data_IF_359596894763
#
_entry.id   IF_359596894763
#
_cell.length_a   1.000
_cell.length_b   1.000
_cell.length_c   1.000
_cell.angle_alpha   90.00
_cell.angle_beta   90.00
_cell.angle_gamma   90.00
#
_symmetry.space_group_name_H-M   'P 1'
#
loop_
_entity.id
_entity.type
_entity.pdbx_description
1 polymer ?
#
# COMPACT_ATOMS: atom_id res chain seq x y z
N UNK A 1 -6.28 47.80 -10.62
CA UNK A 1 -6.76 46.84 -9.50
C UNK A 1 -7.16 47.07 -8.29
N UNK A 2 -8.46 47.12 -7.45
CA UNK A 2 -8.98 47.65 -6.43
C UNK A 2 -8.28 47.08 -5.32
N UNK A 3 -8.07 47.24 -4.17
CA UNK A 3 -7.33 46.60 -2.77
C UNK A 3 -8.16 45.09 -2.56
N UNK A 4 -9.37 45.96 -2.89
CA UNK A 4 -10.19 44.78 -2.40
C UNK A 4 -10.30 43.11 -3.38
N UNK A 5 -10.19 43.17 -4.96
CA UNK A 5 -9.11 42.39 -5.77
C UNK A 5 -8.26 41.84 -5.51
N UNK A 6 -7.31 42.30 -4.98
CA UNK A 6 -6.06 42.07 -4.34
C UNK A 6 -6.20 41.21 -3.38
N UNK A 7 -7.11 41.47 -2.69
CA UNK A 7 -7.30 40.59 -1.07
C UNK A 7 -7.99 39.28 -1.29
N UNK A 8 -9.06 39.21 -2.63
CA UNK A 8 -9.84 38.22 -2.81
C UNK A 8 -9.17 37.42 -3.58
N UNK A 9 -8.10 37.85 -4.46
CA UNK A 9 -6.98 36.72 -5.19
C UNK A 9 -6.33 35.96 -4.61
N UNK A 10 -5.72 36.64 -3.47
CA UNK A 10 -5.03 36.26 -2.00
C UNK A 10 -5.38 35.32 -1.50
N UNK A 11 -6.87 35.39 -1.06
CA UNK A 11 -7.51 34.69 -0.40
C UNK A 11 -7.64 32.98 -1.65
N UNK A 12 -8.07 33.13 -2.62
CA UNK A 12 -8.16 32.13 -3.75
C UNK A 12 -7.46 31.67 -3.94
N UNK A 13 -6.14 32.18 -3.46
CA UNK A 13 -5.11 31.34 -3.95
C UNK A 13 -3.94 30.48 -2.93
N UNK A 14 -4.42 30.84 -1.48
CA UNK A 14 -4.75 29.69 -0.31
C UNK A 14 -5.38 28.56 0.15
N UNK A 15 -6.58 28.58 -0.81
CA UNK A 15 -7.73 28.04 -0.98
C UNK A 15 -7.22 26.42 -1.91
N UNK A 16 -6.18 26.65 -2.53
CA UNK A 16 -5.57 25.16 -3.78
C UNK A 16 -5.07 24.33 -3.71
N UNK A 17 -4.38 24.65 -2.52
CA UNK A 17 -3.29 23.37 -1.94
C UNK A 17 -3.21 22.47 -0.52
N UNK A 18 -4.98 22.17 -0.22
CA UNK A 18 -4.95 20.74 0.43
C UNK A 18 -4.82 19.55 -0.57
N UNK A 19 -3.32 19.77 -0.37
CA UNK A 19 -2.79 18.58 -1.34
C UNK A 19 -2.82 17.53 -0.25
N UNK A 20 -3.65 16.21 -0.39
CA UNK A 20 -3.81 15.19 0.11
C UNK A 20 -2.49 14.57 0.68
N UNK A 21 -2.23 14.69 1.79
CA UNK A 21 -0.85 14.22 2.25
C UNK A 21 -1.09 12.78 2.67
N UNK A 22 -0.85 12.05 1.88
CA UNK A 22 -0.55 10.71 2.65
C UNK A 22 -0.06 10.08 3.79
N UNK A 23 -0.45 9.33 4.73
CA UNK A 23 0.49 9.15 5.77
C UNK A 23 0.93 7.56 5.65
N UNK A 24 2.60 8.85 5.21
CA UNK A 24 3.50 7.16 5.26
C UNK A 24 4.11 6.37 7.06
N UNK A 25 4.34 5.41 6.12
CA UNK A 25 5.13 4.63 7.81
C UNK A 25 6.10 3.34 6.97
N UNK A 26 7.15 3.65 8.03
CA UNK A 26 8.14 3.03 7.15
C UNK A 26 8.64 2.24 8.74
N UNK A 27 8.83 0.53 8.82
CA UNK A 27 9.65 0.33 9.67
C UNK A 27 10.45 -0.89 9.31
N UNK A 28 11.99 -1.15 9.69
CA UNK A 28 12.99 -1.94 9.88
C UNK A 28 12.44 -3.19 9.67
N UNK A 29 12.12 -3.87 10.86
CA UNK A 29 12.02 -4.81 11.46
C UNK A 29 10.42 -5.16 11.49
N UNK A 30 9.95 -6.29 11.72
CA UNK A 30 9.08 -6.85 12.54
C UNK A 30 9.06 -6.18 13.92
N UNK A 31 9.87 -6.23 15.02
CA UNK A 31 10.11 -5.54 15.72
C UNK A 31 9.32 -4.19 16.40
N UNK A 32 9.97 -3.79 15.11
CA UNK A 32 9.69 -1.98 15.29
C UNK A 32 8.31 -1.91 15.04
N UNK A 33 7.74 -2.59 14.14
CA UNK A 33 6.38 -2.84 13.49
C UNK A 33 5.62 -3.31 15.04
N UNK A 34 5.62 -4.16 15.35
CA UNK A 34 4.94 -4.95 16.50
C UNK A 34 4.83 -3.92 17.83
N UNK A 35 5.88 -3.20 17.56
CA UNK A 35 5.81 -2.14 19.15
C UNK A 35 4.97 -0.99 18.86
N UNK A 36 3.90 -0.82 17.93
CA UNK A 36 3.40 0.39 17.29
C UNK A 36 1.93 -0.40 17.94
N UNK A 37 1.37 0.84 18.18
CA UNK A 37 -0.26 0.98 18.42
C UNK A 37 -1.12 0.15 17.37
N UNK A 38 -2.60 -0.36 17.72
CA UNK A 38 -3.66 -0.84 16.64
C UNK A 38 -3.72 -0.04 15.65
N UNK A 39 -4.15 1.08 15.91
CA UNK A 39 -4.19 2.37 14.98
C UNK A 39 -2.97 2.07 13.38
N UNK A 40 -1.63 2.13 13.99
CA UNK A 40 -0.97 2.24 12.83
C UNK A 40 0.00 0.71 12.46
N UNK A 41 -0.88 -0.16 13.02
CA UNK A 41 -0.67 -1.58 12.90
C UNK A 41 -2.17 -1.85 11.69
N UNK A 42 -3.12 -0.95 11.75
CA UNK A 42 -4.20 -1.55 11.05
C UNK A 42 -4.35 -1.04 9.64
N UNK A 43 -2.78 -0.10 8.85
CA UNK A 43 -2.60 0.06 7.67
C UNK A 43 -1.98 -0.93 6.61
N UNK A 44 -1.55 -2.37 7.44
CA UNK A 44 -1.54 -3.31 7.45
C UNK A 44 -2.18 -5.01 7.00
N UNK A 45 -1.68 -5.52 6.40
CA UNK A 45 -2.51 -7.02 6.36
C UNK A 45 -1.49 -7.63 8.25
N UNK A 46 -2.84 -8.18 8.45
CA UNK A 46 -2.84 -8.41 10.20
C UNK A 46 -1.53 -9.79 9.77
N UNK A 47 -0.81 -10.40 8.69
CA UNK A 47 -0.62 -11.75 8.64
C UNK A 47 0.96 -11.53 8.49
N UNK A 48 1.50 -9.99 8.54
CA UNK A 48 2.85 -10.38 8.71
C UNK A 48 3.60 -10.86 10.15
N UNK A 49 4.45 -11.71 9.76
CA UNK A 49 5.50 -12.31 10.92
C UNK A 49 6.97 -12.10 10.54
N UNK A 50 7.44 -12.33 12.14
CA UNK A 50 8.36 -11.97 12.84
C UNK A 50 9.69 -12.17 11.65
N UNK A 51 9.75 -12.77 10.61
CA UNK A 51 10.64 -12.31 9.46
C UNK A 51 10.57 -11.43 9.12
N UNK A 52 9.53 -10.25 8.63
CA UNK A 52 9.26 -9.49 8.21
C UNK A 52 10.13 -8.32 8.12
N UNK A 53 11.18 -7.49 6.89
CA UNK A 53 11.56 -6.20 7.01
C UNK A 53 11.44 -5.38 6.23
N UNK A 54 11.56 -4.35 6.30
CA UNK A 54 11.13 -3.13 5.10
C UNK A 54 9.72 -3.09 5.19
N UNK A 55 9.14 -2.88 6.03
CA UNK A 55 7.82 -3.22 6.15
C UNK A 55 7.72 -1.58 5.80
N UNK A 56 6.59 -1.11 4.46
CA UNK A 56 6.08 0.53 4.35
C UNK A 56 4.87 0.26 3.94
N UNK A 57 4.09 1.55 3.68
CA UNK A 57 2.98 1.67 3.64
C UNK A 57 2.99 3.20 3.44
N UNK A 58 1.58 4.00 2.41
CA UNK A 58 0.93 4.99 2.29
C UNK A 58 -0.06 4.95 2.44
N UNK A 59 -0.91 5.66 3.64
CA UNK A 59 -2.74 5.49 3.51
C UNK A 59 -2.86 6.80 2.90
N UNK A 60 -4.28 6.69 2.56
CA UNK A 60 -5.03 7.83 2.57
C UNK A 60 -6.49 7.86 2.51
N UNK A 61 -7.05 8.76 3.05
CA UNK A 61 -8.32 8.51 3.84
C UNK A 61 -9.30 8.72 2.69
N UNK A 62 -9.15 9.55 1.45
CA UNK A 62 -10.42 10.39 0.80
C UNK A 62 -9.84 9.75 -0.55
N UNK A 63 -9.62 8.83 -1.86
CA UNK A 63 -10.21 7.54 -1.05
C UNK A 63 -9.18 7.09 -0.28
N UNK A 64 -10.46 6.03 0.02
CA UNK A 64 -9.93 5.38 1.06
C UNK A 64 -8.77 4.06 -0.12
N UNK A 65 -7.46 4.37 0.41
CA UNK A 65 -6.49 3.58 -0.38
C UNK A 65 -5.45 3.60 0.53
N UNK A 66 -4.64 2.34 0.14
CA UNK A 66 -3.50 1.73 1.09
C UNK A 66 -2.44 1.14 0.11
N UNK A 67 -1.69 2.06 -0.21
CA UNK A 67 -0.64 1.09 -0.76
C UNK A 67 0.60 0.31 -0.17
N UNK A 68 1.20 -0.74 0.35
CA UNK A 68 2.22 -1.10 0.68
C UNK A 68 3.43 -2.45 0.50
N UNK A 69 4.18 -2.62 1.11
CA UNK A 69 4.92 -4.05 0.49
C UNK A 69 5.76 -4.01 1.73
N UNK A 70 6.14 -5.51 2.25
CA UNK A 70 7.46 -5.85 2.92
C UNK A 70 7.91 -6.94 2.22
N UNK A 71 9.43 -7.71 3.11
CA UNK A 71 10.11 -8.75 2.63
C UNK A 71 10.03 -9.71 3.64
N UNK A 72 10.17 -11.09 2.95
CA UNK A 72 10.11 -11.73 4.10
C UNK A 72 11.88 -12.88 3.72
N UNK A 73 11.49 -14.03 4.72
CA UNK A 73 12.32 -14.48 4.61
C UNK A 73 11.81 -16.47 4.31
N UNK A 74 10.65 -16.72 5.43
CA UNK A 74 10.45 -17.86 5.57
C UNK A 74 9.26 -18.20 4.81
N UNK A 75 9.11 -19.04 3.64
CA UNK A 75 8.32 -19.02 2.17
C UNK A 75 7.18 -19.70 2.91
N UNK A 76 6.90 -20.95 3.63
CA UNK A 76 6.23 -21.65 4.24
C UNK A 76 5.33 -21.27 4.93
N UNK A 77 5.36 -20.03 5.68
CA UNK A 77 4.21 -19.52 6.21
C UNK A 77 4.02 -18.47 5.78
N UNK A 78 4.28 -17.73 4.69
CA UNK A 78 3.35 -16.99 3.53
C UNK A 78 2.62 -17.77 2.23
N UNK A 79 3.19 -19.44 2.29
CA UNK A 79 3.01 -20.22 1.20
C UNK A 79 1.59 -21.01 1.75
N UNK A 80 1.79 -20.90 3.14
CA UNK A 80 0.41 -21.47 4.53
C UNK A 80 -1.04 -19.94 4.05
N UNK A 81 -0.44 -19.34 3.91
CA UNK A 81 -1.26 -18.24 4.00
C UNK A 81 -2.12 -17.96 2.22
N UNK A 82 -1.20 -17.86 1.49
CA UNK A 82 -1.78 -18.08 0.21
C UNK A 82 -2.83 -19.10 0.22
N UNK A 83 -2.09 -20.44 0.33
CA UNK A 83 -2.69 -21.79 0.08
C UNK A 83 -4.48 -21.64 0.54
N UNK A 84 -5.00 -21.40 1.85
CA UNK A 84 -5.97 -21.11 2.37
C UNK A 84 -7.25 -19.84 1.87
N UNK A 85 -6.51 -18.97 1.36
CA UNK A 85 -7.31 -17.82 1.19
C UNK A 85 -7.81 -17.56 -0.21
N UNK A 86 -8.80 -16.75 -0.47
CA UNK A 86 -9.37 -16.92 -1.97
C UNK A 86 -8.23 -16.27 -2.89
N UNK A 87 -8.11 -17.36 -3.54
CA UNK A 87 -7.17 -16.75 -5.28
C UNK A 87 -7.67 -16.18 -5.91
N UNK A 88 -7.17 -14.68 -6.57
CA UNK A 88 -7.97 -13.96 -6.90
C UNK A 88 -6.88 -13.67 -8.63
N UNK A 89 -7.77 -13.43 -9.50
CA UNK A 89 -6.49 -12.92 -10.54
C UNK A 89 -5.79 -12.08 -10.59
N UNK A 90 -4.67 -11.84 -11.04
CA UNK A 90 -3.97 -10.70 -11.26
C UNK A 90 -4.39 -9.63 -11.85
N UNK A 91 -5.11 -9.91 -13.06
CA UNK A 91 -5.59 -9.09 -13.36
C UNK A 91 -6.54 -7.79 -12.73
N UNK A 92 -7.18 -8.58 -11.66
CA UNK A 92 -7.61 -7.51 -10.45
C UNK A 92 -7.07 -7.17 -9.53
N UNK A 93 -5.65 -7.33 -9.15
CA UNK A 93 -4.94 -6.98 -8.48
C UNK A 93 -4.74 -5.38 -9.34
N UNK A 94 -4.12 -5.92 -10.84
CA UNK A 94 -3.76 -4.81 -11.27
C UNK A 94 -4.58 -3.65 -11.82
N UNK A 95 -5.91 -4.03 -12.08
CA UNK A 95 -6.78 -3.25 -12.30
C UNK A 95 -6.90 -2.85 -10.14
N UNK A 96 -7.25 -2.78 -9.52
CA UNK A 96 -6.81 -2.33 -8.45
C UNK A 96 -5.75 -0.77 -8.23
N UNK A 97 -5.23 -0.97 -8.03
CA UNK A 97 -3.44 -0.81 -8.43
C UNK A 97 -3.75 1.14 -9.39
N UNK A 98 -4.39 0.24 -10.96
CA UNK A 98 -4.86 0.94 -11.43
C UNK A 98 -5.87 2.14 -11.44
N UNK A 99 -7.02 1.66 -10.86
CA UNK A 99 -7.91 2.54 -10.23
C UNK A 99 -6.92 3.74 -9.14
N UNK A 100 -5.93 3.69 -8.65
CA UNK A 100 -5.60 4.29 -7.74
C UNK A 100 -4.30 4.95 -8.23
N UNK A 101 -3.89 4.88 -9.33
CA UNK A 101 -2.50 5.25 -10.25
C UNK A 101 -1.98 6.52 -9.64
N UNK A 102 -2.43 7.53 -9.37
CA UNK A 102 -2.17 9.00 -9.73
C UNK A 102 -1.70 9.10 -7.48
N UNK A 103 -2.24 7.85 -6.96
CA UNK A 103 -1.64 8.09 -5.41
C UNK A 103 -0.33 6.72 -4.96
N UNK A 104 -0.46 5.99 -6.45
CA UNK A 104 0.69 4.98 -6.55
C UNK A 104 2.25 5.44 -6.33
N UNK A 105 3.17 5.47 -5.11
CA UNK A 105 3.96 6.02 -4.76
C UNK A 105 4.82 5.03 -5.60
N UNK A 106 6.32 6.19 -5.84
CA UNK A 106 7.26 5.31 -7.16
C UNK A 106 7.84 3.96 -6.57
N UNK A 107 8.24 4.04 -4.99
CA UNK A 107 9.16 2.08 -4.31
C UNK A 107 7.64 1.47 -4.63
N UNK A 108 6.52 1.75 -4.69
CA UNK A 108 5.66 0.48 -5.26
C UNK A 108 6.01 -0.21 -6.93
N UNK A 109 5.73 -1.92 -6.91
CA UNK A 109 6.23 -2.23 -7.53
C UNK A 109 5.25 -1.47 -9.21
N UNK A 110 6.06 -2.33 -10.34
CA UNK A 110 5.87 -1.27 -11.55
C UNK A 110 5.74 -3.45 -12.15
N UNK A 111 4.03 -2.91 -12.32
CA UNK A 111 2.90 -4.50 -13.18
C UNK A 111 3.64 -4.80 -14.59
N UNK A 112 4.33 -4.21 -14.94
CA UNK A 112 5.12 -3.88 -16.70
C UNK A 112 6.06 -5.22 -16.72
N UNK A 113 7.53 -4.94 -14.60
CA UNK A 113 8.47 -5.87 -14.61
C UNK A 113 8.05 -6.94 -14.36
N UNK A 114 7.19 -7.19 -13.47
CA UNK A 114 6.71 -7.93 -12.89
C UNK A 114 6.48 -9.69 -13.72
N UNK A 115 7.45 -10.76 -13.18
CA UNK A 115 7.42 -11.76 -13.80
C UNK A 115 6.46 -13.10 -13.26
N UNK A 116 4.76 -13.00 -14.08
CA UNK A 116 3.59 -13.82 -13.89
C UNK A 116 3.95 -14.92 -13.55
N UNK A 117 4.90 -15.65 -13.32
CA UNK A 117 4.99 -16.85 -13.56
C UNK A 117 5.61 -17.01 -11.61
N UNK A 118 6.18 -16.22 -11.47
CA UNK A 118 6.63 -16.15 -9.90
C UNK A 118 6.06 -15.38 -8.65
N UNK A 119 4.29 -14.77 -9.20
CA UNK A 119 3.46 -14.31 -8.28
C UNK A 119 2.34 -15.22 -7.98
N UNK A 120 2.11 -14.67 -6.67
CA UNK A 120 0.66 -15.63 -6.24
C UNK A 120 -0.07 -13.82 -5.97
N UNK A 121 -1.49 -14.60 -6.15
CA UNK A 121 -2.46 -13.05 -5.91
C UNK A 121 -3.56 -13.65 -4.89
N UNK A 122 -3.91 -13.14 -3.56
CA UNK A 122 -5.18 -12.93 -2.72
C UNK A 122 -5.73 -12.34 -2.01
N UNK A 123 -6.94 -12.64 -2.09
CA UNK A 123 -7.95 -11.48 -1.16
C UNK A 123 -8.09 -11.81 -0.12
N UNK A 124 -7.68 -10.72 1.25
CA UNK A 124 -7.66 -11.14 2.94
C UNK A 124 -7.68 -9.34 3.23
N UNK A 125 -8.96 -10.19 4.13
CA UNK A 125 -9.37 -8.50 4.94
C UNK A 125 -9.50 -6.98 4.47
N UNK A 126 -9.78 -7.68 3.45
CA UNK A 126 -9.77 -6.08 2.09
C UNK A 126 -8.93 -5.68 1.66
N UNK A 127 -7.57 -6.33 1.67
CA UNK A 127 -6.55 -6.55 1.15
C UNK A 127 -6.02 -7.08 -0.41
N UNK A 128 -5.86 -6.68 -0.96
CA UNK A 128 -5.64 -7.07 -2.58
C UNK A 128 -4.30 -7.79 -2.12
N UNK A 129 -3.42 -8.65 -2.48
CA UNK A 129 -2.32 -8.84 -2.13
C UNK A 129 -1.34 -9.91 -2.72
N UNK A 130 -0.35 -9.42 -3.41
CA UNK A 130 0.62 -10.03 -4.30
C UNK A 130 2.16 -10.45 -3.74
N UNK A 131 2.07 -11.79 -4.16
CA UNK A 131 3.50 -12.56 -3.27
C UNK A 131 4.28 -12.66 -4.64
N UNK A 132 5.48 -11.73 -4.54
CA UNK A 132 6.41 -12.16 -5.51
C UNK A 132 7.45 -13.10 -4.83
N UNK A 133 7.41 -14.46 -5.49
CA UNK A 133 8.15 -15.50 -4.64
C UNK A 133 9.87 -15.02 -5.03
N UNK A 134 10.17 -14.78 -6.45
CA UNK A 134 11.35 -14.33 -6.29
C UNK A 134 12.44 -13.78 -5.86
N UNK A 135 11.74 -12.50 -5.38
CA UNK A 135 12.37 -11.27 -4.80
C UNK A 135 11.55 -11.08 -3.35
N UNK A 136 11.02 -12.26 -2.86
CA UNK A 136 10.37 -12.51 -1.36
C UNK A 136 10.08 -11.67 -1.01
N UNK A 137 8.85 -10.65 -1.99
CA UNK A 137 8.56 -9.43 -1.39
C UNK A 137 6.99 -9.83 -1.39
N UNK A 138 6.49 -9.18 0.08
CA UNK A 138 4.61 -9.18 -0.62
C UNK A 138 4.53 -7.44 -0.83
N UNK A 139 3.34 -7.27 -1.91
CA UNK A 139 2.84 -6.27 -2.18
C UNK A 139 1.52 -6.07 -1.74
N UNK A 140 1.00 -4.75 -1.27
CA UNK A 140 -0.57 -4.98 -0.72
C UNK A 140 -1.57 -3.85 -1.03
N UNK A 141 -2.71 -3.38 -1.96
CA UNK A 141 -3.33 -2.57 -1.77
C UNK A 141 -4.74 -2.99 -1.22
N UNK A 142 -5.17 -1.71 -0.43
CA UNK A 142 -6.64 -2.00 0.24
C UNK A 142 -7.10 -0.24 -0.78
N UNK A 143 -7.85 -0.87 -1.20
CA UNK A 143 -8.77 0.08 -1.99
C UNK A 143 -10.52 -0.57 -2.20
N UNK A 144 -11.08 0.81 -1.92
CA UNK A 144 -12.66 0.56 -2.22
C UNK A 144 -12.79 0.41 -3.44
#
# INVERSE_FOLDING_TARGET
MNRIQILILLVLSTLSLSCQKGYEQEYKTFDEFNKKNERNKGWFPSFIYNDATKLRNISYLEPLCVFGKFNYKKSEFYDSIFSVNEKINFDLFNHKVEQNVKLKPNWFLDLKELDKLNVEVIKKEGFYVLKNKKDKTIYFILSN
#
